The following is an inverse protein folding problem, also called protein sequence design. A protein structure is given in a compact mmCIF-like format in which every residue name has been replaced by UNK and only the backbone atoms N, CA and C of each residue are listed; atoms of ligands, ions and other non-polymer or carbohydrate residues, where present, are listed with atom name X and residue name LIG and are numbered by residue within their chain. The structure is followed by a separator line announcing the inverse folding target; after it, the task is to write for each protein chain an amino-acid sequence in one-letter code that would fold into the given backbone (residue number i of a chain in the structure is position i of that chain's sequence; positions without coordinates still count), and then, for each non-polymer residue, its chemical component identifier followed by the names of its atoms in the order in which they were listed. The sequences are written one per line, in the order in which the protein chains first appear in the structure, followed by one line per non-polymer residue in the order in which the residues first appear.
data_IF_093431704017
#
_entry.id   IF_093431704017
#
_cell.length_a   1.000
_cell.length_b   1.000
_cell.length_c   1.000
_cell.angle_alpha   90.00
_cell.angle_beta   90.00
_cell.angle_gamma   90.00
#
_symmetry.space_group_name_H-M   'P 1'
#
loop_
_entity.id
_entity.type
_entity.pdbx_description
1 polymer ?
#
# COMPACT_ATOMS: atom_id res chain seq x y z
N UNK A 1 3.80 3.42 42.30
CA UNK A 1 3.88 2.90 41.53
C UNK A 1 2.43 1.73 40.96
N UNK A 2 1.60 2.33 40.86
CA UNK A 2 0.35 1.68 40.69
C UNK A 2 -0.44 1.95 39.90
N UNK A 3 0.05 2.59 38.51
CA UNK A 3 -0.32 2.56 37.23
C UNK A 3 -0.16 1.66 36.25
N UNK A 4 0.15 0.87 36.48
CA UNK A 4 0.15 -0.28 35.58
C UNK A 4 -0.42 -1.97 35.55
N UNK A 5 -0.93 -2.02 36.97
CA UNK A 5 -1.79 -2.66 37.22
C UNK A 5 -3.81 -2.84 36.83
N UNK A 6 -3.86 -1.50 36.85
CA UNK A 6 -5.19 -0.90 36.09
C UNK A 6 -5.26 -0.98 34.95
N UNK A 7 -4.55 -0.30 34.24
CA UNK A 7 -4.14 -0.33 33.06
C UNK A 7 -4.46 -1.86 32.07
N UNK A 8 -3.75 -2.75 32.71
CA UNK A 8 -3.80 -4.22 32.16
C UNK A 8 -4.93 -4.95 33.01
N UNK A 9 -5.55 -4.50 33.79
CA UNK A 9 -6.65 -4.86 34.08
C UNK A 9 -7.98 -4.54 33.23
N UNK A 10 -8.05 -3.23 32.76
CA UNK A 10 -9.04 -2.68 31.80
C UNK A 10 -8.57 -3.21 30.49
N UNK A 11 -7.30 -3.92 29.79
CA UNK A 11 -7.29 -4.64 28.59
C UNK A 11 -8.08 -5.47 28.67
N UNK A 12 -8.08 -6.17 29.67
CA UNK A 12 -8.50 -7.48 30.19
C UNK A 12 -9.55 -7.40 30.27
N UNK A 13 -10.31 -6.75 30.90
CA UNK A 13 -11.94 -6.39 30.93
C UNK A 13 -12.66 -5.94 29.25
N UNK A 14 -11.60 -5.75 28.30
CA UNK A 14 -12.68 -5.32 27.15
C UNK A 14 -12.29 -6.65 25.86
N UNK A 15 -11.63 -7.93 26.72
CA UNK A 15 -11.36 -8.95 25.53
C UNK A 15 -12.92 -9.56 25.57
N UNK A 16 -13.39 -9.54 24.02
CA UNK A 16 -14.68 -10.31 23.34
C UNK A 16 -14.15 -12.10 24.07
N UNK A 17 -15.57 -12.35 24.58
CA UNK A 17 -15.58 -13.72 24.96
C UNK A 17 -16.29 -14.79 23.79
N UNK A 18 -15.66 -16.10 23.21
CA UNK A 18 -16.21 -16.44 21.83
C UNK A 18 -16.60 -17.64 22.50
N UNK A 19 -18.13 -17.93 22.19
CA UNK A 19 -18.75 -19.39 22.27
C UNK A 19 -17.87 -20.53 21.35
N UNK A 20 -17.65 -21.55 22.14
CA UNK A 20 -16.82 -22.80 21.20
C UNK A 20 -17.90 -24.00 21.49
N UNK A 21 -18.15 -24.75 21.02
CA UNK A 21 -18.90 -26.21 20.72
C UNK A 21 -17.66 -26.83 20.70
N UNK A 22 -17.18 -27.97 21.85
CA UNK A 22 -16.60 -29.20 21.47
C UNK A 22 -17.30 -30.38 21.42
N UNK A 23 -16.10 -31.57 21.13
CA UNK A 23 -16.46 -32.59 20.95
C UNK A 23 -17.33 -33.15 22.25
N UNK A 24 -18.43 -33.18 22.09
CA UNK A 24 -19.18 -33.73 23.28
C UNK A 24 -20.58 -32.76 23.37
N UNK A 25 -20.69 -31.40 22.46
CA UNK A 25 -21.70 -30.69 22.62
C UNK A 25 -22.05 -29.72 23.72
N UNK A 26 -20.22 -29.63 24.82
CA UNK A 26 -20.33 -28.79 25.62
C UNK A 26 -20.66 -27.36 24.92
N UNK A 27 -20.71 -26.31 25.31
CA UNK A 27 -20.84 -25.00 24.84
C UNK A 27 -20.10 -24.14 25.95
N UNK A 28 -18.69 -23.90 25.58
CA UNK A 28 -17.47 -22.93 26.45
C UNK A 28 -17.34 -21.66 26.28
N UNK A 29 -17.68 -20.94 26.89
CA UNK A 29 -16.75 -19.37 26.72
C UNK A 29 -15.62 -19.63 27.33
N UNK A 30 -14.53 -18.92 26.23
CA UNK A 30 -13.47 -18.45 26.39
C UNK A 30 -12.79 -16.92 25.85
N UNK A 31 -11.70 -16.84 27.10
CA UNK A 31 -10.96 -15.54 26.87
C UNK A 31 -9.79 -16.00 25.43
N UNK A 32 -10.01 -14.65 24.29
CA UNK A 32 -8.82 -14.63 23.73
C UNK A 32 -8.05 -13.72 23.85
N UNK A 33 -6.87 -14.62 23.47
CA UNK A 33 -5.25 -14.01 23.63
C UNK A 33 -4.54 -13.80 22.20
N UNK A 34 -4.20 -12.88 22.37
CA UNK A 34 -3.76 -11.82 21.27
C UNK A 34 -2.22 -11.48 21.43
N UNK A 35 -0.95 -11.38 20.45
CA UNK A 35 0.03 -10.69 19.99
C UNK A 35 -0.73 -9.31 20.06
N UNK A 36 -0.13 -7.95 20.41
CA UNK A 36 -0.36 -6.71 19.98
C UNK A 36 -0.17 -6.13 18.59
N UNK A 37 -1.09 -6.15 18.00
CA UNK A 37 -0.90 -5.90 16.48
C UNK A 37 -1.00 -6.99 15.56
N UNK A 38 -1.46 -8.10 15.81
CA UNK A 38 -1.83 -9.32 14.68
C UNK A 38 -3.14 -9.88 14.92
N UNK A 39 -4.03 -9.49 13.79
CA UNK A 39 -5.20 -10.34 14.00
C UNK A 39 -5.66 -11.43 12.88
N UNK A 40 -6.29 -12.38 13.30
CA UNK A 40 -6.85 -13.14 12.09
C UNK A 40 -8.29 -13.58 12.74
N UNK A 41 -9.33 -13.97 11.61
CA UNK A 41 -10.69 -14.58 11.56
C UNK A 41 -10.61 -15.81 11.49
N UNK A 42 -11.08 -16.44 12.66
CA UNK A 42 -10.92 -18.17 12.31
C UNK A 42 -11.60 -18.53 11.01
N UNK A 43 -11.00 -19.57 10.13
CA UNK A 43 -12.07 -20.42 9.17
C UNK A 43 -13.03 -20.88 9.72
N UNK A 44 -14.16 -20.65 9.40
CA UNK A 44 -15.23 -21.21 9.69
C UNK A 44 -15.11 -22.75 9.57
N UNK A 45 -15.91 -23.70 10.28
CA UNK A 45 -15.84 -25.33 10.85
C UNK A 45 -14.36 -25.88 10.92
N UNK A 46 -13.26 -24.88 11.29
CA UNK A 46 -11.97 -25.33 11.45
C UNK A 46 -11.70 -25.89 12.87
N UNK A 47 -11.07 -26.58 13.21
CA UNK A 47 -10.75 -26.94 14.31
C UNK A 47 -10.05 -25.97 15.29
N UNK A 48 -10.17 -25.44 16.13
CA UNK A 48 -9.30 -24.28 17.53
C UNK A 48 -8.11 -24.99 18.57
N UNK A 49 -7.16 -24.51 18.84
CA UNK A 49 -6.75 -25.47 20.25
C UNK A 49 -7.34 -24.68 21.40
N UNK A 50 -7.73 -25.97 22.26
CA UNK A 50 -8.78 -25.21 23.55
C UNK A 50 -7.47 -25.89 24.43
N UNK A 51 -6.91 -24.74 25.57
CA UNK A 51 -5.90 -25.47 26.64
C UNK A 51 -6.76 -25.15 28.17
N UNK A 52 -6.29 -25.90 28.86
CA UNK A 52 -7.15 -25.90 30.40
C UNK A 52 -5.78 -25.24 30.85
N UNK A 53 -5.93 -23.67 31.63
CA UNK A 53 -5.15 -22.92 32.20
C UNK A 53 -5.22 -23.68 33.99
N UNK A 54 -6.46 -23.95 34.21
CA UNK A 54 -6.77 -24.75 35.77
C UNK A 54 -8.09 -25.45 34.95
N UNK A 55 -8.80 -25.74 36.59
CA UNK A 55 -10.22 -26.77 36.60
C UNK A 55 -10.97 -25.50 36.02
N UNK A 56 -10.72 -24.54 36.59
CA UNK A 56 -11.96 -23.53 36.35
C UNK A 56 -11.79 -22.60 35.17
N UNK A 57 -10.83 -22.52 34.49
CA UNK A 57 -10.36 -21.97 33.18
C UNK A 57 -9.77 -22.27 32.51
N UNK A 58 -10.94 -22.45 30.74
CA UNK A 58 -9.67 -22.56 29.63
C UNK A 58 -9.80 -21.83 28.63
N UNK A 59 -8.48 -21.49 27.87
CA UNK A 59 -7.87 -20.47 26.89
C UNK A 59 -8.33 -21.36 25.60
N UNK A 60 -8.76 -20.46 24.67
CA UNK A 60 -8.69 -20.78 23.32
C UNK A 60 -7.88 -19.88 21.99
N UNK A 61 -6.93 -19.95 21.73
CA UNK A 61 -6.41 -19.23 20.55
C UNK A 61 -7.21 -19.16 19.48
N UNK A 62 -8.30 -18.67 19.53
CA UNK A 62 -9.51 -17.94 18.31
C UNK A 62 -8.91 -16.46 18.31
N UNK A 63 -8.84 -16.26 17.55
CA UNK A 63 -8.26 -15.13 16.38
C UNK A 63 -9.46 -13.94 16.18
N UNK A 64 -10.34 -13.28 16.89
CA UNK A 64 -11.23 -12.38 16.12
C UNK A 64 -10.48 -10.99 16.44
N UNK A 65 -11.03 -10.19 15.13
CA UNK A 65 -10.11 -8.84 14.83
C UNK A 65 -11.23 -7.98 15.90
N UNK A 66 -10.40 -7.05 16.66
CA UNK A 66 -11.33 -5.78 17.40
C UNK A 66 -11.55 -4.42 17.13
N UNK A 67 -10.32 -4.48 16.08
CA UNK A 67 -10.18 -3.35 15.14
C UNK A 67 -10.91 -3.09 14.39
N UNK A 68 -11.06 -4.10 13.64
CA UNK A 68 -11.38 -3.98 12.05
C UNK A 68 -12.47 -5.31 11.99
N UNK A 69 -13.95 -4.92 12.27
CA UNK A 69 -15.07 -5.25 12.43
C UNK A 69 -15.57 -6.16 11.33
N UNK A 70 -14.59 -5.41 10.07
CA UNK A 70 -15.15 -6.04 8.44
C UNK A 70 -14.13 -7.41 7.87
N UNK A 71 -13.43 -7.66 8.76
CA UNK A 71 -13.00 -8.81 8.24
C UNK A 71 -13.53 -9.87 8.24
N UNK A 72 -13.69 -11.42 7.06
CA UNK A 72 -13.77 -11.97 7.42
C UNK A 72 -13.51 -13.44 7.63
N UNK A 73 -13.91 -14.65 7.53
CA UNK A 73 -13.18 -15.28 7.87
C UNK A 73 -12.31 -16.14 6.91
N UNK A 74 -11.04 -16.23 7.34
CA UNK A 74 -9.90 -16.52 6.48
C UNK A 74 -9.41 -15.72 6.42
N UNK A 75 -9.82 -14.21 6.65
CA UNK A 75 -8.59 -13.46 6.40
C UNK A 75 -7.88 -12.63 7.31
N UNK A 76 -6.79 -11.87 7.89
CA UNK A 76 -5.97 -11.39 8.53
C UNK A 76 -5.31 -9.96 8.50
N UNK A 77 -5.46 -9.29 9.51
CA UNK A 77 -4.77 -7.79 8.97
C UNK A 77 -3.73 -7.67 10.40
N UNK A 78 -3.01 -6.88 10.05
CA UNK A 78 -1.97 -6.76 10.94
C UNK A 78 -1.86 -4.92 11.05
N UNK A 79 -1.49 -4.79 12.13
CA UNK A 79 -1.74 -3.39 12.56
C UNK A 79 -0.41 -2.67 13.31
N UNK A 80 0.19 -1.73 12.71
CA UNK A 80 1.40 -0.39 13.34
C UNK A 80 0.49 0.19 13.98
N UNK A 81 0.89 0.28 15.55
CA UNK A 81 0.46 1.37 16.30
C UNK A 81 1.54 2.57 17.19
N UNK A 82 1.19 3.73 17.41
CA UNK A 82 2.22 4.41 18.30
C UNK A 82 1.92 4.52 19.67
N UNK A 83 2.71 4.97 20.56
CA UNK A 83 2.87 4.64 22.17
C UNK A 83 1.23 4.63 22.31
N UNK A 84 0.37 5.47 22.14
CA UNK A 84 -1.03 5.72 22.36
C UNK A 84 -1.92 4.75 22.15
N UNK A 85 -1.70 4.00 21.58
CA UNK A 85 -2.27 2.82 20.53
C UNK A 85 -2.81 3.11 19.09
N UNK A 86 -2.84 4.71 18.91
CA UNK A 86 -3.59 4.66 17.45
C UNK A 86 -3.03 4.04 16.48
N UNK A 87 -3.16 3.61 15.44
CA UNK A 87 -3.36 2.65 14.30
C UNK A 87 -2.48 3.64 13.38
N UNK A 88 -1.27 3.66 12.68
CA UNK A 88 -0.49 4.01 11.93
C UNK A 88 -0.58 3.46 10.54
N UNK A 89 -0.46 2.37 10.68
CA UNK A 89 -0.44 1.50 9.17
C UNK A 89 -1.51 0.27 9.41
N UNK A 90 -2.08 -0.62 8.23
CA UNK A 90 -2.44 -2.07 8.33
C UNK A 90 -2.35 -2.46 7.09
N UNK A 91 -1.49 -3.59 7.39
CA UNK A 91 -1.89 -4.67 6.19
C UNK A 91 -2.91 -5.82 6.22
N UNK A 92 -3.83 -5.90 4.95
CA UNK A 92 -4.69 -7.00 5.16
C UNK A 92 -4.55 -8.12 4.45
N UNK A 93 -4.59 -8.97 4.68
CA UNK A 93 -4.57 -10.60 3.80
C UNK A 93 -6.38 -10.85 3.57
N UNK A 94 -6.24 -10.91 1.96
CA UNK A 94 -7.91 -10.98 1.97
C UNK A 94 -7.99 -12.45 1.61
N UNK A 95 -9.66 -13.06 1.62
CA UNK A 95 -9.97 -14.34 1.51
C UNK A 95 -9.72 -14.69 -0.57
N UNK A 96 -9.88 -13.82 -1.28
CA UNK A 96 -9.80 -13.91 -2.19
C UNK A 96 -8.56 -13.92 -3.09
N UNK A 97 -7.55 -13.90 -2.48
CA UNK A 97 -5.60 -13.34 -2.32
C UNK A 97 -4.68 -11.94 -2.64
N UNK A 98 -5.95 -11.05 -2.75
CA UNK A 98 -5.63 -9.53 -2.32
C UNK A 98 -4.88 -9.24 -1.11
N UNK A 99 -3.53 -8.41 -1.21
CA UNK A 99 -3.61 -7.51 -0.03
C UNK A 99 -3.93 -6.52 -0.27
N UNK A 100 -4.33 -5.49 0.95
CA UNK A 100 -4.62 -4.00 1.14
C UNK A 100 -3.56 -3.74 2.00
N UNK A 101 -2.85 -2.25 1.46
CA UNK A 101 -2.11 -2.14 2.32
C UNK A 101 -2.58 -0.61 2.72
N UNK A 102 -2.66 -0.10 3.85
CA UNK A 102 -3.28 1.21 4.33
C UNK A 102 -2.09 1.71 5.17
N UNK A 103 -1.88 3.15 4.74
CA UNK A 103 -0.48 4.15 5.56
C UNK A 103 -0.28 5.05 4.84
N UNK A 104 0.69 6.32 5.20
CA UNK A 104 1.35 7.30 4.98
C UNK A 104 2.45 6.79 3.78
N UNK A 105 3.13 5.82 4.29
CA UNK A 105 3.96 5.56 2.93
C UNK A 105 4.58 3.95 2.68
N UNK A 106 4.28 3.42 1.78
CA UNK A 106 4.91 2.46 1.62
C UNK A 106 6.05 2.39 1.07
N UNK A 107 7.30 1.52 1.29
CA UNK A 107 8.70 1.59 0.58
C UNK A 107 9.00 -0.22 0.14
N UNK A 108 8.94 -0.02 -0.90
CA UNK A 108 9.16 -1.18 -1.75
C UNK A 108 10.51 -0.92 -2.08
N UNK A 109 11.60 -2.01 -1.63
CA UNK A 109 12.92 -1.85 -2.01
C UNK A 109 14.02 -0.61 -1.51
N UNK A 110 13.39 0.26 -0.71
CA UNK A 110 14.04 1.65 -0.51
C UNK A 110 12.48 2.79 -0.81
N UNK A 111 13.03 3.80 -1.27
CA UNK A 111 11.93 5.29 -1.43
C UNK A 111 13.39 5.65 -2.26
N UNK A 112 14.57 5.83 -2.79
CA UNK A 112 15.37 6.44 -3.61
C UNK A 112 15.00 6.54 -4.74
N UNK A 113 13.79 5.86 -5.27
CA UNK A 113 13.71 5.30 -6.64
C UNK A 113 12.26 5.62 -7.21
N UNK A 114 11.39 6.17 -6.21
CA UNK A 114 10.06 6.79 -5.92
C UNK A 114 8.86 5.77 -6.30
N UNK A 115 9.50 4.39 -6.16
CA UNK A 115 8.55 3.15 -5.78
C UNK A 115 9.06 1.88 -6.87
N UNK A 116 7.53 1.84 -8.19
CA UNK A 116 8.14 0.59 -8.65
C UNK A 116 8.35 1.59 -10.38
N UNK A 117 8.23 2.93 -10.79
CA UNK A 117 8.98 3.95 -11.67
C UNK A 117 9.78 4.71 -10.51
N UNK A 118 10.90 4.64 -11.73
CA UNK A 118 12.00 5.88 -11.28
C UNK A 118 11.27 7.34 -12.43
N UNK A 119 10.55 7.63 -11.26
CA UNK A 119 9.48 9.06 -11.49
C UNK A 119 10.34 10.06 -11.70
N UNK A 120 11.56 10.62 -11.08
CA UNK A 120 12.32 11.96 -11.29
C UNK A 120 12.76 11.32 -12.71
N UNK A 121 13.37 10.38 -13.48
CA UNK A 121 13.90 9.89 -14.69
C UNK A 121 12.95 9.82 -15.87
N UNK A 122 11.50 9.90 -15.24
CA UNK A 122 10.30 9.86 -15.83
C UNK A 122 10.18 11.39 -16.33
N UNK A 123 9.86 12.09 -15.20
CA UNK A 123 9.68 13.26 -15.33
C UNK A 123 10.19 14.63 -16.20
N UNK A 124 11.93 13.95 -16.23
CA UNK A 124 13.16 14.39 -17.18
C UNK A 124 12.64 13.92 -18.50
N UNK A 125 12.48 12.92 -18.72
CA UNK A 125 12.26 12.42 -20.19
C UNK A 125 11.26 12.94 -20.77
N UNK A 126 10.16 13.10 -19.46
CA UNK A 126 8.77 14.41 -20.25
C UNK A 126 9.25 15.30 -20.87
N UNK A 127 9.87 15.95 -20.02
CA UNK A 127 9.93 17.06 -19.96
C UNK A 127 10.80 17.41 -21.39
N UNK A 128 11.24 16.52 -22.08
CA UNK A 128 12.49 16.85 -22.78
C UNK A 128 11.36 17.24 -24.40
N UNK A 129 10.12 16.39 -24.10
CA UNK A 129 9.29 16.04 -24.90
C UNK A 129 8.61 17.51 -24.84
N UNK A 130 7.96 18.05 -24.12
CA UNK A 130 7.40 19.17 -23.86
C UNK A 130 8.17 20.06 -24.15
N UNK A 131 9.64 20.79 -24.25
CA UNK A 131 10.56 21.72 -24.72
C UNK A 131 10.42 21.53 -26.28
N UNK A 132 10.26 20.20 -26.76
CA UNK A 132 10.01 20.11 -28.57
C UNK A 132 8.94 20.65 -28.65
N UNK A 133 8.27 20.53 -28.02
CA UNK A 133 6.46 20.77 -28.25
C UNK A 133 6.02 21.98 -27.98
N UNK A 134 6.82 22.79 -26.96
CA UNK A 134 6.70 24.29 -27.03
C UNK A 134 7.47 25.20 -28.00
N UNK A 135 8.75 24.41 -28.10
CA UNK A 135 9.52 24.87 -29.75
C UNK A 135 8.59 25.10 -30.83
N UNK A 136 7.87 23.86 -31.33
CA UNK A 136 6.65 23.67 -32.29
C UNK A 136 5.94 24.95 -32.09
N UNK A 137 5.64 24.73 -30.95
CA UNK A 137 4.45 26.23 -31.10
C UNK A 137 4.58 27.40 -31.22
N UNK A 138 5.96 27.73 -30.32
CA UNK A 138 6.47 29.29 -30.88
C UNK A 138 6.91 29.17 -32.37
N UNK A 139 7.12 28.23 -32.98
CA UNK A 139 7.60 28.71 -34.07
C UNK A 139 6.39 28.91 -34.96
N UNK A 140 4.83 27.91 -34.94
CA UNK A 140 4.05 28.22 -35.39
C UNK A 140 3.09 29.17 -35.00
N UNK A 141 3.68 29.85 -34.25
CA UNK A 141 2.95 31.55 -33.61
C UNK A 141 3.57 32.35 -34.53
N UNK A 142 4.22 32.65 -34.89
CA UNK A 142 4.83 33.42 -35.57
C UNK A 142 4.54 33.46 -36.89
N UNK A 143 4.40 34.66 -37.65
CA UNK A 143 3.86 34.41 -38.85
C UNK A 143 5.76 34.96 -39.95
N UNK A 144 5.44 33.91 -40.76
CA UNK A 144 6.45 34.08 -42.04
C UNK A 144 6.18 34.56 -42.81
N UNK A 145 7.36 35.03 -43.85
CA UNK A 145 7.08 35.43 -45.31
C UNK A 145 7.60 34.29 -45.81
N UNK A 146 7.17 33.62 -46.70
CA UNK A 146 7.59 32.72 -47.76
C UNK A 146 8.32 33.15 -49.39
N UNK A 147 8.97 32.82 -49.41
CA UNK A 147 9.72 32.73 -50.50
C UNK A 147 8.83 32.62 -51.67
N UNK A 148 8.44 33.15 -52.85
CA UNK A 148 7.72 32.39 -54.05
C UNK A 148 7.98 31.33 -54.66
N UNK A 149 7.51 30.43 -55.45
CA UNK A 149 7.92 28.94 -56.06
C UNK A 149 8.98 28.51 -55.99
N UNK A 150 9.94 27.66 -55.80
CA UNK A 150 11.10 27.04 -56.16
C UNK A 150 11.93 27.77 -55.29
N UNK A 151 11.74 28.68 -54.50
CA UNK A 151 13.33 29.02 -53.07
C UNK A 151 12.95 28.04 -51.90
N UNK A 152 13.74 28.12 -51.06
CA UNK A 152 14.30 27.53 -49.76
C UNK A 152 12.71 27.74 -48.90
N UNK A 153 11.82 26.72 -48.23
CA UNK A 153 11.08 27.19 -47.28
C UNK A 153 11.78 28.19 -46.09
N UNK A 154 10.97 29.07 -45.27
CA UNK A 154 11.19 29.72 -44.67
C UNK A 154 10.85 29.33 -43.43
N UNK A 155 9.81 28.85 -43.11
CA UNK A 155 9.39 28.18 -42.28
C UNK A 155 10.38 26.58 -41.72
N UNK A 156 10.69 25.91 -42.80
CA UNK A 156 10.78 25.08 -42.70
C UNK A 156 12.63 25.61 -42.17
N UNK A 157 13.44 26.04 -42.69
CA UNK A 157 14.58 26.58 -42.34
C UNK A 157 14.50 27.28 -40.45
N UNK A 158 13.65 28.00 -40.20
CA UNK A 158 13.18 28.36 -38.45
C UNK A 158 13.21 27.22 -37.98
N UNK A 159 12.19 25.91 -38.54
CA UNK A 159 11.78 24.91 -37.27
C UNK A 159 13.06 23.92 -36.97
N UNK A 160 13.93 23.62 -38.40
CA UNK A 160 14.86 22.50 -38.06
C UNK A 160 15.72 23.55 -37.10
N UNK A 161 16.45 24.88 -37.33
CA UNK A 161 16.99 25.91 -36.53
C UNK A 161 16.81 25.16 -34.76
N UNK A 162 15.10 25.87 -35.19
CA UNK A 162 14.83 25.36 -33.54
C UNK A 162 14.56 24.31 -33.09
N UNK A 163 14.74 23.66 -33.37
CA UNK A 163 14.76 22.08 -33.42
C UNK A 163 16.29 21.05 -33.03
N UNK A 164 17.06 22.06 -33.47
CA UNK A 164 18.61 21.71 -33.20
C UNK A 164 19.35 21.24 -31.95
N UNK A 165 19.80 20.01 -31.94
CA UNK A 165 20.30 19.47 -30.75
C UNK A 165 19.30 19.14 -29.67
N UNK A 166 17.92 19.50 -29.88
CA UNK A 166 16.94 19.05 -28.74
C UNK A 166 16.67 16.81 -29.14
N UNK A 167 16.66 16.81 -27.89
CA UNK A 167 16.52 15.28 -28.23
C UNK A 167 15.38 14.44 -27.45
N UNK A 168 14.20 13.84 -28.26
CA UNK A 168 13.60 12.93 -27.59
C UNK A 168 13.70 12.31 -26.27
N UNK A 169 12.75 12.24 -25.66
CA UNK A 169 12.55 11.65 -24.22
C UNK A 169 12.99 10.35 -24.27
N UNK A 170 13.65 9.08 -23.72
CA UNK A 170 14.09 7.69 -23.68
C UNK A 170 13.28 7.18 -22.66
N UNK A 171 12.59 6.30 -22.70
CA UNK A 171 11.68 5.40 -21.66
C UNK A 171 12.38 4.51 -21.16
N UNK A 172 13.09 4.01 -21.74
CA UNK A 172 13.83 2.53 -21.87
C UNK A 172 14.18 2.25 -20.52
N UNK A 173 14.23 3.11 -19.36
CA UNK A 173 15.16 3.47 -18.28
C UNK A 173 14.41 3.64 -16.91
N UNK A 174 12.84 3.73 -17.03
CA UNK A 174 11.67 4.33 -16.25
C UNK A 174 11.75 3.04 -14.98
N UNK A 175 11.76 1.93 -15.31
CA UNK A 175 11.35 0.94 -14.36
C UNK A 175 12.52 1.06 -13.53
N UNK A 176 11.91 0.59 -12.06
CA UNK A 176 12.75 0.31 -11.09
C UNK A 176 13.03 -1.03 -11.07
N UNK A 177 14.26 -1.51 -11.71
CA UNK A 177 14.69 -3.11 -11.59
C UNK A 177 14.94 -3.82 -9.89
N UNK A 178 15.03 -3.01 -9.01
CA UNK A 178 14.92 -3.16 -7.34
C UNK A 178 13.49 -3.53 -6.66
N UNK A 179 12.91 -3.55 -8.06
CA UNK A 179 11.24 -4.36 -7.32
C UNK A 179 10.58 -5.27 -8.69
N UNK A 180 10.65 -6.05 -8.75
CA UNK A 180 9.94 -6.82 -9.38
C UNK A 180 8.71 -7.27 -9.60
N UNK A 181 7.96 -6.53 -10.76
CA UNK A 181 6.50 -6.53 -10.40
C UNK A 181 5.89 -7.00 -12.01
N UNK A 182 4.94 -7.50 -12.29
CA UNK A 182 4.44 -8.53 -13.44
C UNK A 182 3.28 -6.99 -14.00
#
# INVERSE_FOLDING_TARGET
MFASIKSILDRIKKRPFVKTETIGKEVIEAQVLQPSGFTSVPIKDKRAFITNINTNYKVILAFEDLIDEGLKEGEACIYSSDDSGNIKAKIKLLKDGTIELEGEKIKLNGDAEGGLIKIEELKKELEKNNQILQIILQVCSIPVNEAGNGSASVFQQALNAALEGKTIGNFNNIENDKVLHG
#
